data_IF_827986504597
#
_entry.id   IF_827986504597
#
_cell.length_a   1.000
_cell.length_b   1.000
_cell.length_c   1.000
_cell.angle_alpha   90.00
_cell.angle_beta   90.00
_cell.angle_gamma   90.00
#
_symmetry.space_group_name_H-M   'P 1'
#
loop_
_entity.id
_entity.type
_entity.pdbx_description
1 polymer ?
#
# COMPACT_ATOMS: atom_id res chain seq x y z
N UNK A 1 -0.63 -28.38 -43.30
CA UNK A 1 0.79 -28.14 -42.45
C UNK A 1 0.04 -28.01 -40.66
N UNK A 2 -0.65 -26.37 -40.92
CA UNK A 2 -1.15 -26.15 -39.79
C UNK A 2 -2.07 -26.89 -38.73
N UNK A 3 -2.79 -28.24 -39.48
CA UNK A 3 -3.51 -29.12 -39.14
C UNK A 3 -3.10 -30.27 -37.88
N UNK A 4 -1.92 -30.54 -38.38
CA UNK A 4 -0.94 -31.62 -38.11
C UNK A 4 0.32 -31.10 -37.03
N UNK A 5 0.60 -29.39 -37.05
CA UNK A 5 0.85 -28.73 -36.30
C UNK A 5 0.30 -29.12 -34.83
N UNK A 6 -1.06 -28.54 -35.02
CA UNK A 6 -2.22 -28.23 -33.66
C UNK A 6 -1.99 -30.05 -33.22
N UNK A 7 -2.28 -30.98 -34.11
CA UNK A 7 -2.56 -32.32 -33.29
C UNK A 7 -1.30 -32.69 -32.89
N UNK A 8 0.23 -32.49 -33.24
CA UNK A 8 1.37 -32.41 -32.23
C UNK A 8 1.02 -32.00 -30.95
N UNK A 9 0.51 -30.78 -30.95
CA UNK A 9 0.68 -29.74 -29.74
C UNK A 9 -0.18 -30.53 -28.69
N UNK A 10 -0.97 -30.73 -28.99
CA UNK A 10 -2.39 -31.32 -28.40
C UNK A 10 -1.54 -33.01 -27.65
N UNK A 11 -1.01 -33.69 -28.43
CA UNK A 11 -0.38 -34.56 -27.96
C UNK A 11 0.46 -34.60 -27.26
N UNK A 12 1.04 -33.70 -27.05
CA UNK A 12 2.41 -33.12 -26.32
C UNK A 12 1.76 -32.59 -24.85
N UNK A 13 0.57 -31.94 -25.31
CA UNK A 13 0.02 -31.46 -24.00
C UNK A 13 -0.41 -32.76 -22.96
N UNK A 14 -1.31 -33.59 -23.11
CA UNK A 14 -1.95 -34.56 -22.73
C UNK A 14 -0.64 -35.64 -22.38
N UNK A 15 0.51 -35.78 -22.91
CA UNK A 15 2.07 -36.31 -22.70
C UNK A 15 2.16 -35.26 -21.53
N UNK A 16 2.58 -34.62 -21.19
CA UNK A 16 2.59 -33.65 -20.32
C UNK A 16 1.68 -34.02 -18.56
N UNK A 17 0.34 -33.86 -18.94
CA UNK A 17 -0.90 -34.33 -17.80
C UNK A 17 -0.36 -35.19 -17.65
N UNK A 18 -0.22 -36.88 -18.41
CA UNK A 18 -0.32 -37.77 -18.10
C UNK A 18 0.96 -37.96 -16.89
N UNK A 19 2.37 -37.50 -17.69
CA UNK A 19 3.50 -37.65 -16.79
C UNK A 19 3.46 -36.63 -15.09
N UNK A 20 2.12 -35.78 -15.35
CA UNK A 20 1.88 -35.07 -13.99
C UNK A 20 0.91 -35.98 -13.23
N UNK A 21 -0.03 -36.81 -13.90
CA UNK A 21 -0.75 -37.74 -12.75
C UNK A 21 0.08 -38.46 -12.18
N UNK A 22 1.06 -39.43 -12.86
CA UNK A 22 1.88 -40.50 -12.85
C UNK A 22 3.12 -40.11 -11.61
N UNK A 23 3.40 -38.90 -11.07
CA UNK A 23 4.60 -38.15 -10.16
C UNK A 23 3.84 -38.16 -9.16
N UNK A 24 2.55 -38.17 -9.00
CA UNK A 24 1.63 -38.03 -7.43
C UNK A 24 1.06 -38.86 -7.15
N UNK A 25 2.14 -40.01 -6.47
CA UNK A 25 1.52 -41.39 -6.00
C UNK A 25 0.25 -41.48 -5.68
N UNK A 26 -0.89 -41.91 -5.98
CA UNK A 26 -2.16 -42.71 -5.73
C UNK A 26 -2.61 -43.57 -6.42
N UNK A 27 -2.73 -43.00 -7.89
CA UNK A 27 -3.37 -43.46 -9.38
C UNK A 27 -2.58 -44.63 -9.91
N UNK A 28 -2.87 -45.89 -10.20
CA UNK A 28 -2.26 -46.79 -10.89
C UNK A 28 -1.86 -46.66 -12.15
N UNK A 29 -1.19 -47.44 -12.99
CA UNK A 29 -1.18 -46.89 -14.43
C UNK A 29 -1.97 -47.66 -15.49
N UNK A 30 -2.88 -48.18 -14.78
CA UNK A 30 -4.22 -48.49 -15.43
C UNK A 30 -5.39 -47.44 -15.32
N UNK A 31 -5.49 -46.80 -14.13
CA UNK A 31 -6.53 -45.58 -13.58
C UNK A 31 -6.10 -44.30 -14.60
N UNK A 32 -4.58 -43.98 -14.43
CA UNK A 32 -4.00 -43.28 -15.42
C UNK A 32 -4.48 -43.33 -16.89
N UNK A 33 -4.61 -44.45 -17.66
CA UNK A 33 -4.55 -44.44 -18.91
C UNK A 33 -6.26 -44.45 -19.06
N UNK A 34 -7.40 -44.62 -18.02
CA UNK A 34 -8.57 -44.55 -18.11
C UNK A 34 -9.00 -42.99 -17.95
N UNK A 35 -8.17 -42.55 -17.45
CA UNK A 35 -8.87 -40.79 -17.37
C UNK A 35 -7.84 -40.07 -18.38
N UNK A 36 -6.90 -40.58 -19.02
CA UNK A 36 -6.47 -40.33 -20.36
C UNK A 36 -7.24 -40.45 -21.39
N UNK A 37 -8.40 -41.14 -21.30
CA UNK A 37 -8.91 -41.65 -22.13
C UNK A 37 -10.56 -41.06 -22.41
N UNK A 38 -10.57 -40.46 -20.71
CA UNK A 38 -11.86 -39.84 -20.70
C UNK A 38 -11.26 -38.30 -20.94
N UNK A 39 -10.58 -37.68 -21.20
CA UNK A 39 -9.54 -36.68 -21.25
C UNK A 39 -10.06 -36.25 -22.70
N UNK A 40 -9.09 -37.56 -23.51
CA UNK A 40 -9.11 -37.52 -25.09
C UNK A 40 -11.02 -37.05 -25.61
N UNK A 41 -11.85 -38.05 -24.64
CA UNK A 41 -13.16 -38.27 -25.30
C UNK A 41 -14.04 -36.55 -25.06
N UNK A 42 -13.54 -36.21 -23.88
CA UNK A 42 -14.11 -34.61 -23.46
C UNK A 42 -13.20 -33.54 -24.55
N UNK A 43 -11.89 -33.86 -24.54
CA UNK A 43 -11.63 -32.60 -25.62
C UNK A 43 -12.52 -33.25 -27.11
N UNK A 44 -12.88 -34.72 -27.51
CA UNK A 44 -13.12 -34.19 -29.09
C UNK A 44 -14.84 -33.75 -28.97
N UNK A 45 -15.59 -33.94 -27.88
CA UNK A 45 -17.05 -33.25 -27.57
C UNK A 45 -16.69 -31.52 -27.51
N UNK A 46 -15.40 -31.36 -27.07
CA UNK A 46 -15.81 -29.91 -27.10
C UNK A 46 -15.01 -28.84 -28.05
N UNK A 47 -13.92 -30.43 -29.18
CA UNK A 47 -13.83 -29.39 -30.47
C UNK A 47 -15.13 -29.87 -31.46
N UNK A 48 -15.76 -30.50 -31.11
CA UNK A 48 -17.20 -30.93 -31.76
C UNK A 48 -18.01 -29.41 -31.90
N UNK A 49 -17.81 -28.89 -30.48
CA UNK A 49 -19.09 -28.29 -30.75
C UNK A 49 -18.53 -26.32 -30.48
N UNK A 50 -16.73 -26.33 -31.10
CA UNK A 50 -16.12 -25.73 -32.02
C UNK A 50 -15.23 -24.53 -31.01
N UNK A 51 -15.32 -25.16 -30.03
CA UNK A 51 -13.50 -24.84 -29.41
C UNK A 51 -12.39 -25.17 -29.78
N UNK A 52 -11.17 -24.48 -29.74
CA UNK A 52 -9.98 -24.86 -30.37
C UNK A 52 -9.54 -25.99 -29.98
N UNK A 53 -8.82 -26.49 -30.23
CA UNK A 53 -7.96 -28.27 -29.67
C UNK A 53 -7.29 -27.43 -28.07
N UNK A 54 -6.47 -26.32 -28.17
CA UNK A 54 -6.13 -25.69 -26.77
C UNK A 54 -7.41 -25.18 -25.66
N UNK A 55 -8.06 -24.61 -26.60
CA UNK A 55 -9.53 -24.18 -25.34
C UNK A 55 -10.14 -25.41 -24.80
N UNK A 56 -10.44 -26.32 -25.91
CA UNK A 56 -10.76 -27.77 -25.13
C UNK A 56 -10.27 -28.67 -24.42
N UNK A 57 -8.71 -28.50 -24.63
CA UNK A 57 -7.73 -28.99 -23.46
C UNK A 57 -8.24 -28.87 -22.29
N UNK A 58 -7.95 -27.43 -22.20
CA UNK A 58 -7.95 -26.59 -20.57
C UNK A 58 -9.51 -26.47 -20.03
N UNK A 59 -10.96 -27.09 -20.71
CA UNK A 59 -12.17 -26.75 -20.58
C UNK A 59 -12.12 -28.27 -19.94
N UNK A 60 -11.36 -29.15 -20.60
CA UNK A 60 -11.15 -30.90 -19.94
C UNK A 60 -11.03 -31.25 -18.74
N UNK A 61 -9.50 -30.69 -19.09
CA UNK A 61 -8.84 -30.74 -17.72
C UNK A 61 -9.58 -30.00 -16.66
N UNK A 62 -9.81 -28.65 -16.76
CA UNK A 62 -10.82 -28.40 -15.63
C UNK A 62 -11.99 -29.29 -14.99
N UNK A 63 -13.04 -29.85 -16.46
CA UNK A 63 -13.99 -30.46 -15.94
C UNK A 63 -13.51 -31.75 -14.80
N UNK A 64 -12.69 -32.39 -15.44
CA UNK A 64 -12.42 -33.61 -14.85
C UNK A 64 -11.59 -33.27 -13.14
N UNK A 65 -11.02 -32.00 -13.02
CA UNK A 65 -10.27 -32.05 -11.86
C UNK A 65 -11.76 -30.83 -10.98
N UNK A 66 -13.34 -31.16 -11.60
CA UNK A 66 -14.04 -30.85 -10.52
C UNK A 66 -14.27 -31.64 -8.86
N UNK A 67 -13.62 -32.68 -8.92
CA UNK A 67 -13.45 -34.23 -8.04
C UNK A 67 -12.67 -33.87 -6.96
N UNK A 68 -11.45 -33.40 -7.00
CA UNK A 68 -10.28 -33.27 -5.87
C UNK A 68 -9.33 -32.21 -6.08
N UNK A 69 -9.07 -32.12 -4.79
CA UNK A 69 -8.26 -30.75 -4.52
C UNK A 69 -6.76 -30.95 -5.11
N UNK A 70 -6.64 -31.49 -5.57
CA UNK A 70 -5.29 -31.92 -6.82
C UNK A 70 -5.35 -30.80 -8.06
N UNK A 71 -6.74 -30.85 -8.96
CA UNK A 71 -6.58 -29.74 -9.52
C UNK A 71 -6.52 -28.50 -9.26
N UNK A 72 -6.68 -27.99 -8.38
CA UNK A 72 -6.55 -26.41 -7.82
C UNK A 72 -5.18 -26.14 -7.83
N UNK A 73 -4.05 -27.00 -7.35
CA UNK A 73 -2.88 -27.07 -7.67
C UNK A 73 -2.16 -27.29 -8.95
N UNK A 74 -2.72 -27.94 -9.60
CA UNK A 74 -2.06 -27.89 -11.02
C UNK A 74 -2.64 -26.65 -11.99
N UNK A 75 -3.72 -26.41 -11.72
CA UNK A 75 -3.93 -25.62 -12.24
C UNK A 75 -3.63 -23.82 -11.70
N UNK A 76 -2.84 -23.30 -10.81
CA UNK A 76 -2.28 -22.49 -10.34
C UNK A 76 -0.65 -22.78 -10.74
N UNK A 77 0.08 -23.80 -10.57
CA UNK A 77 1.10 -24.03 -11.38
C UNK A 77 1.09 -23.70 -12.44
N UNK A 78 -0.04 -24.56 -13.39
CA UNK A 78 0.47 -24.12 -15.06
C UNK A 78 -0.31 -23.32 -15.78
N UNK A 79 -1.21 -22.41 -14.93
CA UNK A 79 -1.31 -21.63 -15.29
C UNK A 79 0.10 -20.02 -15.31
N UNK A 80 0.22 -20.37 -14.78
CA UNK A 80 1.55 -19.40 -14.08
C UNK A 80 2.46 -19.64 -15.69
N UNK A 81 2.84 -20.60 -16.00
CA UNK A 81 3.26 -21.01 -17.27
C UNK A 81 3.18 -20.92 -18.36
N UNK A 82 1.92 -21.45 -18.55
CA UNK A 82 1.11 -20.83 -20.03
C UNK A 82 0.47 -19.53 -19.71
N UNK A 83 0.44 -18.66 -18.54
CA UNK A 83 0.57 -17.19 -18.62
C UNK A 83 2.21 -16.53 -19.60
N UNK A 84 3.25 -17.15 -18.78
CA UNK A 84 4.36 -16.90 -19.91
C UNK A 84 4.27 -17.38 -20.99
N UNK A 85 3.94 -18.48 -21.24
CA UNK A 85 3.79 -18.77 -23.02
C UNK A 85 2.82 -17.90 -23.56
N UNK A 86 1.97 -17.76 -23.12
CA UNK A 86 1.08 -17.17 -24.00
C UNK A 86 0.94 -15.51 -23.98
N UNK A 87 1.89 -15.16 -23.29
CA UNK A 87 2.21 -13.47 -23.39
C UNK A 87 3.71 -13.50 -23.57
N UNK A 88 4.30 -14.53 -23.47
CA UNK A 88 5.82 -14.56 -25.03
C UNK A 88 5.87 -15.11 -26.02
N UNK A 89 4.89 -15.75 -26.24
CA UNK A 89 4.68 -16.02 -27.64
C UNK A 89 3.42 -15.22 -28.49
N UNK A 90 3.72 -14.01 -28.72
CA UNK A 90 2.77 -13.17 -29.57
C UNK A 90 2.36 -14.03 -30.99
N UNK A 91 1.25 -14.12 -31.29
CA UNK A 91 0.90 -14.19 -32.67
C UNK A 91 1.85 -13.18 -33.53
N UNK A 92 2.72 -13.54 -34.54
CA UNK A 92 3.38 -12.65 -35.47
C UNK A 92 2.33 -11.80 -35.72
N UNK A 93 2.01 -10.18 -35.25
CA UNK A 93 2.00 -9.48 -35.76
C UNK A 93 2.26 -8.18 -35.41
N UNK A 94 3.07 -7.46 -34.74
CA UNK A 94 3.33 -6.15 -35.01
C UNK A 94 3.84 -5.93 -33.64
N UNK A 95 4.32 -6.48 -31.94
CA UNK A 95 4.73 -6.15 -31.08
C UNK A 95 5.86 -5.98 -30.61
N UNK A 96 6.98 -6.84 -31.81
CA UNK A 96 8.77 -6.94 -31.75
C UNK A 96 9.67 -5.08 -31.38
N UNK A 97 8.56 -4.18 -30.79
CA UNK A 97 9.23 -2.81 -31.47
C UNK A 97 9.14 -1.68 -30.36
N UNK A 98 8.23 -2.14 -28.97
CA UNK A 98 8.55 -1.62 -28.13
C UNK A 98 9.67 -1.65 -26.91
N UNK A 99 10.78 -1.53 -27.01
CA UNK A 99 12.13 -2.09 -25.53
C UNK A 99 11.23 -1.35 -24.12
N UNK A 100 10.27 -0.55 -24.26
CA UNK A 100 9.57 -0.09 -23.12
C UNK A 100 8.10 0.11 -23.36
N UNK A 101 7.49 -0.34 -22.17
CA UNK A 101 6.10 -0.03 -21.87
C UNK A 101 5.08 1.29 -21.92
N UNK A 102 4.53 1.60 -22.76
CA UNK A 102 3.78 2.70 -23.11
C UNK A 102 3.22 3.40 -21.42
N UNK A 103 3.39 2.35 -20.68
CA UNK A 103 2.77 3.20 -19.04
C UNK A 103 4.42 3.45 -18.12
N UNK A 104 5.14 3.37 -18.58
CA UNK A 104 6.69 3.51 -18.05
C UNK A 104 6.94 4.67 -18.61
N UNK A 105 6.96 5.08 -19.82
CA UNK A 105 7.30 6.47 -20.34
C UNK A 105 5.85 7.57 -19.62
N UNK A 106 5.16 7.32 -19.30
CA UNK A 106 3.81 7.85 -18.98
C UNK A 106 4.72 8.26 -17.70
N UNK A 107 4.91 7.09 -16.88
CA UNK A 107 5.34 7.77 -15.41
C UNK A 107 6.62 8.13 -15.28
N UNK A 108 7.82 8.07 -15.89
CA UNK A 108 9.02 9.21 -16.34
C UNK A 108 8.11 10.29 -16.81
N UNK A 109 7.54 10.58 -17.89
CA UNK A 109 6.93 11.83 -17.72
C UNK A 109 6.61 12.48 -17.08
N UNK A 110 5.60 11.71 -15.87
CA UNK A 110 4.96 12.67 -14.82
C UNK A 110 6.33 12.98 -13.92
N UNK A 111 6.97 11.74 -13.34
CA UNK A 111 8.84 12.08 -12.53
C UNK A 111 9.16 13.49 -12.91
N UNK A 112 9.26 13.46 -14.43
CA UNK A 112 10.05 14.81 -14.69
C UNK A 112 9.26 15.53 -14.42
N UNK A 113 7.89 15.62 -14.62
CA UNK A 113 7.08 17.26 -14.54
C UNK A 113 7.03 16.99 -12.82
N UNK A 114 7.12 16.01 -11.82
CA UNK A 114 7.17 16.50 -10.63
C UNK A 114 8.67 17.38 -10.33
N UNK A 115 9.74 16.63 -10.77
CA UNK A 115 11.20 17.13 -10.49
C UNK A 115 10.99 18.84 -11.00
N UNK A 116 10.32 19.05 -12.07
CA UNK A 116 10.11 20.03 -12.71
C UNK A 116 9.88 21.18 -12.15
N UNK A 117 8.48 20.60 -11.31
CA UNK A 117 7.46 21.50 -10.04
C UNK A 117 8.66 22.16 -8.82
N UNK A 118 8.84 21.11 -8.69
CA UNK A 118 10.21 21.79 -7.57
C UNK A 118 10.81 22.06 -7.96
N UNK A 119 11.11 22.71 -8.79
CA UNK A 119 12.07 23.92 -9.50
C UNK A 119 11.14 25.18 -9.77
N UNK A 120 10.13 24.76 -10.68
CA UNK A 120 9.39 25.90 -10.66
C UNK A 120 9.42 27.29 -9.27
N UNK A 121 9.62 27.37 -8.13
CA UNK A 121 9.60 28.24 -7.71
C UNK A 121 11.10 28.92 -7.74
N UNK A 122 11.98 28.81 -7.73
CA UNK A 122 12.95 28.93 -7.63
C UNK A 122 13.08 29.31 -9.25
N UNK A 123 12.44 29.63 -10.06
CA UNK A 123 12.48 30.61 -11.24
C UNK A 123 11.85 31.89 -11.18
N UNK A 124 10.46 31.92 -10.00
CA UNK A 124 10.25 33.07 -9.03
C UNK A 124 11.48 33.78 -8.60
N UNK A 125 12.55 33.14 -7.94
CA UNK A 125 13.25 33.91 -6.47
C UNK A 125 13.48 33.27 -5.39
N UNK A 126 12.23 32.36 -5.15
CA UNK A 126 11.82 32.02 -4.30
C UNK A 126 12.43 30.20 -4.00
N UNK A 127 13.76 30.65 -3.78
CA UNK A 127 14.94 29.21 -3.48
C UNK A 127 14.93 28.88 -2.12
N UNK A 128 15.19 27.59 -2.47
CA UNK A 128 15.64 26.11 -1.48
C UNK A 128 16.13 27.03 -0.21
N UNK A 129 17.45 27.74 -0.67
CA UNK A 129 18.40 28.11 0.75
C UNK A 129 17.60 29.57 1.60
N UNK A 130 16.81 30.65 0.97
CA UNK A 130 16.31 31.24 1.66
C UNK A 130 14.99 30.74 1.79
N UNK A 131 14.49 30.19 1.11
CA UNK A 131 12.74 30.09 1.57
C UNK A 131 11.96 28.48 2.21
N UNK A 132 13.20 27.85 2.63
CA UNK A 132 13.12 26.15 3.29
C UNK A 132 11.43 26.27 3.73
N UNK A 133 10.90 27.01 4.44
CA UNK A 133 9.55 27.25 5.17
C UNK A 133 8.47 26.95 4.12
N UNK A 134 8.75 27.48 2.65
CA UNK A 134 7.71 27.31 1.91
C UNK A 134 7.85 26.16 1.04
N UNK A 135 9.04 25.18 0.86
CA UNK A 135 8.96 24.04 0.44
C UNK A 135 9.01 22.82 1.39
N UNK A 136 9.18 23.30 3.00
CA UNK A 136 8.38 22.40 3.52
C UNK A 136 6.75 22.43 3.75
N UNK A 137 6.24 23.36 3.29
CA UNK A 137 4.56 23.41 3.56
C UNK A 137 4.01 23.27 2.37
N UNK A 138 4.72 23.42 0.84
CA UNK A 138 3.81 22.88 -0.12
C UNK A 138 4.77 21.77 -1.02
N UNK A 139 5.50 20.32 0.09
CA UNK A 139 6.24 19.23 -0.48
C UNK A 139 4.94 18.61 -0.92
N UNK A 140 3.98 18.32 -0.39
CA UNK A 140 2.74 17.67 -1.11
C UNK A 140 2.37 17.99 -2.76
N UNK A 141 2.61 19.12 -3.08
CA UNK A 141 2.00 19.35 -4.37
C UNK A 141 2.88 19.57 -4.75
N UNK A 142 4.30 19.79 -5.10
CA UNK A 142 5.13 18.99 -5.76
C UNK A 142 4.88 17.76 -6.38
N UNK A 143 4.84 16.47 -6.12
CA UNK A 143 4.24 15.49 -5.85
C UNK A 143 2.47 14.93 -6.40
N UNK A 144 2.06 14.91 -5.11
CA UNK A 144 0.57 14.44 -5.15
C UNK A 144 -0.60 14.84 -6.48
N UNK A 145 -0.42 16.21 -6.91
CA UNK A 145 -1.44 16.90 -7.72
C UNK A 145 -1.33 15.92 -8.83
N UNK A 146 0.11 15.46 -9.70
CA UNK A 146 0.85 14.75 -10.75
C UNK A 146 0.11 13.24 -10.58
N UNK A 147 0.59 12.58 -9.09
CA UNK A 147 -0.27 11.09 -8.95
C UNK A 147 -1.39 10.97 -9.43
N UNK A 148 -2.32 12.23 -8.69
CA UNK A 148 -3.32 11.44 -8.79
C UNK A 148 -4.00 11.56 -10.05
N UNK A 149 -3.31 13.15 -11.05
CA UNK A 149 -3.77 12.85 -12.21
C UNK A 149 -3.25 11.85 -13.07
N UNK A 150 -2.16 11.34 -13.05
CA UNK A 150 -2.29 9.85 -13.07
C UNK A 150 -2.75 8.99 -12.89
N UNK A 151 -3.67 8.80 -11.89
CA UNK A 151 -4.31 7.57 -11.36
C UNK A 151 -5.94 7.65 -12.07
N UNK A 152 -6.13 9.18 -12.43
CA UNK A 152 -7.19 9.77 -12.93
C UNK A 152 -7.50 8.97 -14.46
N UNK A 153 -6.15 9.61 -14.78
CA UNK A 153 -6.08 9.09 -16.39
C UNK A 153 -6.11 7.86 -16.63
N UNK A 154 -5.35 6.72 -15.50
CA UNK A 154 -4.89 5.60 -16.05
C UNK A 154 -6.08 4.18 -15.37
N UNK A 155 -7.48 5.01 -14.59
CA UNK A 155 -8.57 4.58 -14.41
C UNK A 155 -9.74 4.72 -15.39
N UNK A 156 -9.07 6.15 -16.44
CA UNK A 156 -10.09 6.49 -16.82
C UNK A 156 -11.80 6.78 -16.01
N UNK A 157 -11.41 7.90 -14.78
CA UNK A 157 -12.47 8.38 -14.29
C UNK A 157 -12.16 9.83 -13.68
N UNK A 158 -12.76 10.83 -15.45
CA UNK A 158 -12.32 12.19 -15.18
C UNK A 158 -13.61 12.58 -14.37
N UNK A 159 -14.35 11.97 -13.56
CA UNK A 159 -15.23 12.77 -12.59
C UNK A 159 -14.51 12.95 -11.40
N UNK A 160 -13.32 12.48 -10.80
CA UNK A 160 -12.97 12.31 -9.80
C UNK A 160 -11.65 13.92 -10.15
N UNK A 161 -11.74 14.61 -11.20
CA UNK A 161 -10.74 16.05 -11.40
C UNK A 161 -11.10 16.92 -10.74
N UNK A 162 -12.24 17.18 -11.05
CA UNK A 162 -12.93 18.20 -10.20
C UNK A 162 -13.22 18.71 -8.82
N UNK A 163 -13.00 17.25 -8.15
CA UNK A 163 -13.10 17.80 -6.07
C UNK A 163 -11.67 16.76 -6.06
N UNK A 164 -11.18 16.11 -6.39
CA UNK A 164 -9.55 16.59 -6.87
C UNK A 164 -8.53 17.62 -6.76
N UNK A 165 -8.92 18.75 -7.55
CA UNK A 165 -8.49 20.06 -8.14
C UNK A 165 -9.35 20.49 -6.77
N UNK A 166 -9.99 20.60 -6.40
CA UNK A 166 -10.48 21.45 -5.59
C UNK A 166 -10.04 21.58 -4.23
N UNK A 167 -9.80 19.94 -4.09
CA UNK A 167 -8.86 20.05 -2.90
C UNK A 167 -7.59 19.97 -2.32
N UNK A 168 -7.22 19.90 -3.90
CA UNK A 168 -5.63 20.58 -3.90
C UNK A 168 -5.42 21.86 -4.02
N UNK A 169 -6.48 23.14 -4.51
CA UNK A 169 -6.46 24.32 -4.48
C UNK A 169 -6.77 24.67 -2.72
N UNK A 170 -8.12 23.99 -2.00
CA UNK A 170 -8.12 24.56 -0.54
C UNK A 170 -6.78 24.46 0.16
N UNK A 171 -6.20 23.03 -0.05
CA UNK A 171 -5.08 23.00 0.83
C UNK A 171 -4.13 23.86 0.17
N UNK A 172 -3.27 24.44 -0.52
CA UNK A 172 -2.83 25.21 -1.28
C UNK A 172 -3.21 26.70 -0.57
N UNK A 173 -4.05 26.67 -0.84
CA UNK A 173 -4.57 27.96 -0.11
C UNK A 173 -4.42 28.08 1.35
N UNK A 174 -4.67 27.37 2.18
CA UNK A 174 -4.43 27.38 3.68
C UNK A 174 -2.98 26.77 3.57
N UNK A 175 -2.36 26.15 2.69
CA UNK A 175 -0.87 26.43 3.33
C UNK A 175 0.23 27.84 2.63
N UNK A 176 -0.75 28.54 2.36
CA UNK A 176 -0.21 29.85 1.25
C UNK A 176 -0.71 31.21 1.97
N UNK A 177 -2.15 31.11 2.30
CA UNK A 177 -2.34 32.47 2.70
C UNK A 177 -2.75 32.67 4.37
N UNK A 178 -2.82 31.38 5.09
CA UNK A 178 -2.55 31.73 6.71
C UNK A 178 -2.18 32.30 7.16
N UNK A 179 -1.74 33.38 8.19
CA UNK A 179 -0.58 33.88 8.46
C UNK A 179 0.44 33.33 9.61
N UNK A 180 0.77 32.11 9.39
CA UNK A 180 1.58 31.37 10.07
C UNK A 180 2.42 32.49 11.34
N UNK A 181 3.24 32.56 12.02
CA UNK A 181 3.94 32.91 12.53
C UNK A 181 5.81 31.60 12.69
N UNK A 182 6.88 32.46 13.17
CA UNK A 182 8.05 31.14 12.65
C UNK A 182 7.95 29.71 13.49
N UNK A 183 7.05 30.22 14.67
CA UNK A 183 7.00 29.17 15.87
C UNK A 183 5.75 28.43 15.84
N UNK A 184 5.03 28.58 14.47
CA UNK A 184 3.58 28.26 14.96
C UNK A 184 3.41 27.06 15.00
N UNK A 185 2.63 26.17 16.28
CA UNK A 185 2.44 24.90 16.49
C UNK A 185 1.00 24.92 15.35
N UNK A 186 0.14 25.32 15.04
CA UNK A 186 -0.69 24.91 13.96
C UNK A 186 -0.52 25.20 12.77
N UNK A 187 1.09 25.84 12.33
CA UNK A 187 1.89 25.53 11.07
C UNK A 187 2.14 24.29 11.19
N UNK A 188 3.00 24.31 12.11
CA UNK A 188 3.90 22.54 11.81
C UNK A 188 2.49 21.44 11.77
N UNK A 189 1.61 21.63 12.31
CA UNK A 189 0.66 20.38 12.45
C UNK A 189 -0.26 20.40 10.97
N UNK A 190 -0.48 21.66 10.31
CA UNK A 190 -0.81 21.79 8.82
C UNK A 190 0.26 20.83 8.15
N UNK A 191 1.68 21.11 8.09
CA UNK A 191 2.95 20.31 7.15
C UNK A 191 2.63 18.93 7.62
N UNK A 192 2.22 18.04 8.83
CA UNK A 192 2.33 17.20 9.15
C UNK A 192 0.82 16.68 8.63
N UNK A 193 -0.34 16.91 8.61
CA UNK A 193 -1.38 16.99 8.20
C UNK A 193 -1.91 16.79 6.85
N UNK A 194 -1.49 17.88 6.26
CA UNK A 194 -1.82 17.92 4.82
C UNK A 194 -1.40 17.19 4.09
N UNK A 195 -0.24 16.58 3.68
CA UNK A 195 0.29 15.30 3.05
C UNK A 195 -1.34 14.05 3.20
N UNK A 196 -1.49 13.89 4.41
CA UNK A 196 -2.36 12.79 4.98
C UNK A 196 -3.41 13.42 4.49
N UNK A 197 -3.94 14.54 4.48
CA UNK A 197 -5.39 14.68 3.54
C UNK A 197 -5.03 14.42 2.52
N UNK A 198 -4.26 14.71 1.67
CA UNK A 198 -4.16 14.85 0.25
C UNK A 198 -3.84 13.78 -0.32
N UNK A 199 -3.36 12.90 0.12
CA UNK A 199 -3.17 11.37 0.38
C UNK A 199 -4.61 10.70 0.03
N UNK A 200 -5.32 10.82 0.77
CA UNK A 200 -6.96 10.43 0.78
C UNK A 200 -7.77 10.66 -0.81
N UNK A 201 -7.04 12.07 -1.12
CA UNK A 201 -7.45 12.51 -2.51
C UNK A 201 -6.90 11.76 -3.40
N UNK A 202 -5.70 11.40 -3.65
CA UNK A 202 -5.07 10.13 -4.06
C UNK A 202 -5.89 9.10 -3.88
N UNK A 203 -6.39 8.69 -3.31
CA UNK A 203 -6.84 7.45 -3.23
C UNK A 203 -8.33 7.32 -3.69
N UNK A 204 -9.01 8.42 -3.63
CA UNK A 204 -10.39 8.53 -4.67
C UNK A 204 -9.63 8.73 -6.37
N UNK A 205 -8.91 9.17 -6.32
CA UNK A 205 -8.19 8.90 -7.73
C UNK A 205 -8.10 7.71 -8.09
N UNK A 206 -7.14 6.44 -7.42
CA UNK A 206 -6.61 5.62 -7.55
C UNK A 206 -7.83 4.06 -7.84
N UNK A 207 -8.65 4.89 -6.66
CA UNK A 207 -10.22 3.58 -6.90
C UNK A 207 -10.56 3.94 -7.76
N UNK A 208 -10.76 4.74 -8.64
CA UNK A 208 -11.08 4.98 -9.60
C UNK A 208 -13.07 4.46 -9.79
N UNK A 209 -13.58 5.75 -8.56
CA UNK A 209 -15.27 5.11 -8.44
C UNK A 209 -15.44 3.73 -7.28
N UNK A 210 -14.47 2.64 -7.01
CA UNK A 210 -14.93 2.06 -6.10
C UNK A 210 -14.49 2.26 -5.03
N UNK A 211 -14.33 3.90 -4.20
CA UNK A 211 -14.37 4.02 -2.84
C UNK A 211 -15.36 4.00 -2.01
N UNK A 212 -16.61 3.94 -2.50
CA UNK A 212 -17.84 2.95 -1.89
C UNK A 212 -17.54 1.27 -1.82
N UNK A 213 -16.57 0.26 -2.06
CA UNK A 213 -16.62 -0.67 -2.06
C UNK A 213 -15.54 -1.20 -1.14
N UNK A 214 -15.27 -1.53 0.04
CA UNK A 214 -14.68 -2.53 0.58
C UNK A 214 -13.22 -3.41 0.19
N UNK A 215 -12.89 -3.26 -1.26
CA UNK A 215 -11.82 -4.16 -1.65
C UNK A 215 -11.25 -2.92 -2.75
N UNK A 216 -12.33 -1.87 -2.93
CA UNK A 216 -10.93 -1.35 -3.80
C UNK A 216 -10.19 -0.02 -1.99
N UNK A 217 -11.27 -0.17 -1.17
CA UNK A 217 -10.23 0.50 -0.04
C UNK A 217 -9.31 0.12 0.27
N UNK A 218 -9.56 -1.68 0.21
CA UNK A 218 -8.42 -2.31 0.85
C UNK A 218 -7.29 -2.42 -0.08
N UNK A 219 -7.47 -2.52 -1.65
CA UNK A 219 -6.06 -2.17 -2.82
C UNK A 219 -5.79 -1.09 -2.80
N UNK A 220 -6.55 0.24 -2.53
CA UNK A 220 -5.68 1.56 -1.66
C UNK A 220 -4.72 1.55 -1.01
N UNK A 221 -5.03 0.69 0.57
CA UNK A 221 -4.18 0.64 1.80
C UNK A 221 -2.84 -0.49 1.17
N UNK A 222 -3.30 -1.50 0.43
CA UNK A 222 -2.38 -2.45 -0.22
C UNK A 222 -1.26 -1.72 -1.40
N UNK A 223 -1.52 -0.73 -2.37
CA UNK A 223 -0.78 0.40 -2.34
C UNK A 223 -0.05 1.32 -2.00
N UNK A 224 -0.43 1.91 -1.06
CA UNK A 224 -0.16 2.85 -0.03
C UNK A 224 1.34 2.59 0.57
N UNK A 225 1.21 1.23 1.13
CA UNK A 225 2.24 0.93 2.01
C UNK A 225 3.28 -0.61 1.21
N UNK A 226 2.86 -0.60 0.31
CA UNK A 226 3.98 -1.03 -1.12
C UNK A 226 4.46 0.15 -1.58
N UNK A 227 4.13 0.75 -2.09
CA UNK A 227 4.44 2.09 -2.20
C UNK A 227 5.20 2.85 -1.37
N UNK A 228 5.21 2.75 -0.03
CA UNK A 228 5.77 3.13 1.05
C UNK A 228 7.12 2.55 1.29
N UNK A 229 7.32 0.78 0.92
CA UNK A 229 8.74 -0.04 0.82
C UNK A 229 9.17 0.13 -0.65
N UNK A 230 8.86 0.69 -1.65
CA UNK A 230 9.23 1.13 -2.62
C UNK A 230 10.30 1.98 -2.42
N UNK A 231 9.50 2.72 -1.80
CA UNK A 231 9.96 4.67 -1.79
C UNK A 231 11.24 4.44 -0.73
N UNK A 232 11.03 3.46 0.30
CA UNK A 232 12.23 3.49 1.54
C UNK A 232 13.37 2.69 0.27
N UNK A 233 13.31 2.35 -0.28
CA UNK A 233 14.12 0.89 -1.05
C UNK A 233 14.70 1.72 -2.45
N UNK A 234 14.02 2.73 -2.82
CA UNK A 234 14.23 3.76 -3.98
C UNK A 234 15.53 4.76 -3.20
N UNK A 235 14.86 5.06 -2.24
CA UNK A 235 15.32 6.28 -1.31
C UNK A 235 16.82 5.63 -0.70
N UNK A 236 16.97 4.38 0.03
CA UNK A 236 18.30 4.11 0.23
C UNK A 236 19.17 3.18 -0.56
N UNK A 237 18.84 3.27 -2.03
CA UNK A 237 19.83 3.15 -3.22
C UNK A 237 20.14 4.22 -3.83
N UNK A 238 19.39 5.36 -3.65
CA UNK A 238 19.75 6.58 -3.92
C UNK A 238 20.48 7.41 -2.76
N UNK A 239 20.46 6.96 -1.91
CA UNK A 239 21.68 7.49 -0.66
C UNK A 239 22.93 7.18 -0.76
N UNK A 240 22.73 5.83 -1.02
CA UNK A 240 23.96 5.19 -1.33
C UNK A 240 24.47 5.79 -2.57
N UNK A 241 23.73 6.03 -3.73
CA UNK A 241 24.21 6.73 -5.01
C UNK A 241 24.91 8.16 -4.60
N UNK A 242 24.14 8.95 -3.81
CA UNK A 242 24.47 10.96 -3.16
C UNK A 242 25.62 10.37 -2.61
N UNK A 243 26.00 9.48 -1.55
CA UNK A 243 27.45 9.08 -1.03
C UNK A 243 28.36 9.22 -1.74
N UNK A 244 28.45 7.53 -2.95
CA UNK A 244 29.22 8.10 -4.02
C UNK A 244 29.35 9.11 -4.53
N UNK A 245 28.54 10.15 -5.38
CA UNK A 245 28.62 11.30 -6.34
C UNK A 245 29.20 11.98 -5.43
N UNK A 246 28.74 12.36 -4.12
CA UNK A 246 29.10 13.13 -3.54
C UNK A 246 31.25 12.91 -2.91
N UNK A 247 31.23 11.58 -2.65
CA UNK A 247 32.68 11.42 -2.72
C UNK A 247 34.11 11.55 -4.09
N UNK A 248 33.29 11.03 -5.13
CA UNK A 248 33.88 10.76 -6.57
C UNK A 248 34.38 12.79 -6.73
N UNK A 249 32.89 13.35 -6.74
CA UNK A 249 33.55 14.96 -7.06
C UNK A 249 34.18 15.58 -6.10
N UNK A 250 34.04 14.67 -4.82
CA UNK A 250 35.07 15.60 -4.15
C UNK A 250 36.32 15.54 -3.76
N UNK A 251 36.71 14.15 -4.70
CA UNK A 251 37.93 13.46 -4.74
C UNK A 251 38.63 14.75 -6.09
N UNK A 252 37.88 14.31 -7.04
CA UNK A 252 38.80 15.57 -7.88
C UNK A 252 38.40 16.96 -7.72
N UNK A 253 38.53 17.72 -6.49
CA UNK A 253 38.17 19.03 -6.48
C UNK A 253 36.91 19.96 -6.61
N UNK A 254 35.56 19.32 -6.58
CA UNK A 254 34.37 19.71 -6.75
C UNK A 254 33.83 19.60 -5.86
N UNK A 255 32.74 20.71 -5.29
CA UNK A 255 31.84 20.33 -4.21
C UNK A 255 30.10 20.41 -4.52
N UNK A 256 30.01 19.25 -4.46
CA UNK A 256 28.41 18.26 -4.94
C UNK A 256 27.53 19.06 -4.05
N UNK A 257 27.33 19.70 -3.57
CA UNK A 257 26.40 19.83 -1.90
C UNK A 257 25.31 20.56 -2.44
N UNK A 258 25.85 21.77 -3.24
CA UNK A 258 24.55 22.05 -3.57
C UNK A 258 23.49 21.73 -4.63
N UNK A 259 24.30 21.08 -5.90
CA UNK A 259 23.93 19.98 -6.61
C UNK A 259 23.03 18.62 -5.88
N UNK A 260 23.63 18.12 -4.94
CA UNK A 260 22.99 17.13 -4.31
C UNK A 260 21.91 17.60 -3.62
N UNK A 261 21.74 18.27 -2.48
CA UNK A 261 20.58 19.69 -1.78
C UNK A 261 19.79 19.66 -2.25
N UNK A 262 20.05 20.93 -3.87
CA UNK A 262 18.56 21.67 -4.55
C UNK A 262 18.22 20.52 -5.56
N UNK A 263 19.13 19.57 -6.34
CA UNK A 263 18.68 19.36 -7.27
C UNK A 263 18.26 17.64 -7.07
N UNK A 264 19.56 17.01 -6.74
CA UNK A 264 19.64 15.30 -6.72
C UNK A 264 18.22 15.06 -5.86
N UNK A 265 18.76 15.60 -4.59
CA UNK A 265 17.70 14.63 -3.52
C UNK A 265 16.32 15.29 -3.40
N UNK A 266 15.75 16.61 -4.18
CA UNK A 266 14.23 16.94 -4.04
C UNK A 266 13.64 16.55 -5.26
N UNK A 267 14.92 16.52 -6.48
CA UNK A 267 13.58 15.99 -7.35
C UNK A 267 13.42 14.30 -7.92
N UNK A 268 14.97 13.78 -6.92
CA UNK A 268 14.92 12.37 -7.36
C UNK A 268 14.06 11.85 -6.01
N UNK A 269 14.09 12.45 -4.85
CA UNK A 269 12.44 12.34 -3.96
C UNK A 269 11.21 12.29 -4.59
N UNK A 270 10.88 13.33 -5.07
CA UNK A 270 9.48 13.85 -6.08
C UNK A 270 9.46 12.83 -7.14
N UNK A 271 10.56 12.25 -7.52
CA UNK A 271 10.25 11.54 -8.84
C UNK A 271 10.21 9.90 -8.61
N UNK A 272 10.74 9.37 -7.29
CA UNK A 272 10.31 7.93 -7.03
C UNK A 272 9.33 7.98 -6.51
N UNK A 273 8.71 8.87 -5.86
CA UNK A 273 7.05 8.76 -5.68
C UNK A 273 5.95 8.10 -6.63
N UNK A 274 6.59 8.83 -8.07
CA UNK A 274 5.81 8.68 -9.45
C UNK A 274 6.28 7.16 -9.86
N UNK A 275 7.52 7.13 -9.71
CA UNK A 275 8.70 5.84 -10.18
C UNK A 275 7.70 4.44 -9.85
N UNK A 276 8.11 4.85 -8.08
CA UNK A 276 7.55 3.91 -7.20
C UNK A 276 6.07 3.13 -7.30
N UNK A 277 5.05 3.94 -7.44
CA UNK A 277 3.63 4.04 -7.97
C UNK A 277 3.58 3.16 -9.34
N UNK A 278 4.50 3.55 -10.22
CA UNK A 278 4.61 2.66 -11.41
C UNK A 278 4.76 1.03 -11.20
N UNK A 279 5.90 1.04 -10.57
CA UNK A 279 6.38 0.03 -10.34
C UNK A 279 5.45 -1.22 -9.37
N UNK A 280 4.89 -0.12 -8.57
CA UNK A 280 3.78 -1.17 -7.19
C UNK A 280 2.55 -1.84 -8.64
N UNK A 281 2.33 -0.68 -9.27
CA UNK A 281 1.33 -1.30 -10.17
C UNK A 281 1.27 -1.79 -11.32
N UNK A 282 2.17 -2.32 -11.77
CA UNK A 282 2.92 -3.23 -12.71
C UNK A 282 3.01 -4.63 -12.11
N UNK A 283 3.38 -4.43 -11.05
CA UNK A 283 4.00 -5.59 -10.20
C UNK A 283 2.46 -6.23 -10.02
N UNK A 284 1.47 -5.91 -10.22
CA UNK A 284 0.38 -6.50 -9.53
C UNK A 284 -0.34 -7.27 -10.03
N UNK A 285 -0.05 -8.88 -9.65
CA UNK A 285 -0.21 -9.84 -10.37
C UNK A 285 0.85 -10.85 -10.11
N UNK A 286 2.23 -10.60 -10.65
CA UNK A 286 3.13 -11.86 -10.67
C UNK A 286 4.26 -11.63 -9.22
N UNK A 287 4.26 -11.42 -8.32
CA UNK A 287 5.16 -11.31 -7.11
C UNK A 287 4.34 -11.27 -5.88
N UNK A 288 4.70 -12.39 -4.82
CA UNK A 288 4.36 -12.24 -3.42
C UNK A 288 4.21 -10.72 -2.78
N UNK A 289 2.86 -10.28 -2.78
CA UNK A 289 3.55 -8.75 -1.66
C UNK A 289 3.95 -8.95 -0.39
N UNK A 290 5.01 -7.92 -0.29
CA UNK A 290 5.79 -7.72 0.95
C UNK A 290 5.07 -7.58 2.11
N UNK A 291 3.67 -7.36 1.93
CA UNK A 291 2.75 -7.65 3.23
C UNK A 291 2.71 -8.53 4.16
N UNK A 292 2.74 -9.46 3.60
CA UNK A 292 3.21 -10.95 4.88
C UNK A 292 4.31 -11.05 5.34
N UNK A 293 5.14 -10.77 4.84
CA UNK A 293 6.45 -10.45 5.12
C UNK A 293 7.07 -10.13 6.14
N UNK A 294 6.43 -8.50 6.04
CA UNK A 294 6.18 -7.42 6.82
C UNK A 294 5.87 -7.65 8.24
N UNK A 295 4.34 -8.12 8.12
CA UNK A 295 3.66 -8.50 9.22
C UNK A 295 4.24 -9.48 10.15
N UNK A 296 4.69 -10.78 9.50
CA UNK A 296 4.98 -12.01 10.19
C UNK A 296 6.28 -11.05 10.93
N UNK A 297 7.32 -10.68 10.48
CA UNK A 297 8.25 -9.89 10.90
C UNK A 297 8.10 -9.11 12.54
N UNK A 298 7.23 -7.87 11.75
CA UNK A 298 7.13 -7.11 12.75
C UNK A 298 6.02 -7.28 13.65
N UNK A 299 4.90 -8.09 13.56
CA UNK A 299 3.91 -8.50 15.03
C UNK A 299 3.99 -8.80 15.69
N UNK A 300 5.40 -9.74 15.81
CA UNK A 300 5.05 -10.29 17.09
C UNK A 300 6.67 -9.19 17.74
N UNK A 301 7.09 -8.69 17.03
CA UNK A 301 8.54 -7.60 17.94
C UNK A 301 7.51 -6.53 18.47
N UNK A 302 6.64 -6.25 17.93
CA UNK A 302 5.76 -4.91 18.74
C UNK A 302 4.74 -5.68 19.27
N UNK A 303 4.52 -6.92 19.55
CA UNK A 303 3.63 -7.36 20.02
C UNK A 303 4.55 -7.60 21.97
N UNK A 304 5.69 -7.90 21.67
CA UNK A 304 6.63 -8.20 22.53
C UNK A 304 7.04 -7.13 23.60
N UNK A 305 7.29 -5.12 22.94
CA UNK A 305 7.88 -4.09 22.54
C UNK A 305 6.27 -3.84 23.61
N UNK A 306 5.02 -4.02 23.31
CA UNK A 306 3.97 -3.08 23.70
C UNK A 306 3.66 -3.78 25.28
N UNK A 307 3.28 -5.42 25.47
CA UNK A 307 3.63 -5.88 26.72
C UNK A 307 4.42 -6.06 27.14
N UNK A 308 6.14 -5.85 27.32
CA UNK A 308 7.11 -5.41 28.24
C UNK A 308 6.96 -4.16 28.56
N UNK A 309 5.98 -2.75 27.68
CA UNK A 309 6.15 -1.76 28.38
C UNK A 309 4.90 -1.44 29.22
N UNK A 310 3.50 -2.18 28.89
CA UNK A 310 2.61 -1.99 29.89
C UNK A 310 3.08 -2.53 31.23
N UNK A 311 3.73 -4.19 31.37
CA UNK A 311 3.89 -4.55 32.36
C UNK A 311 5.02 -3.85 32.89
N UNK A 312 6.23 -3.25 32.57
CA UNK A 312 6.96 -1.94 33.27
C UNK A 312 6.35 -0.74 33.59
N UNK A 313 5.09 -0.43 33.24
CA UNK A 313 4.40 0.95 33.56
C UNK A 313 3.81 0.37 34.69
N UNK A 314 3.03 -0.47 34.01
CA UNK A 314 2.16 -1.43 35.72
C UNK A 314 3.01 -1.95 37.35
N UNK A 315 4.25 -2.20 36.91
CA UNK A 315 5.49 -2.79 37.78
C UNK A 315 6.16 -1.25 38.58
N UNK A 316 6.38 -0.07 37.60
CA UNK A 316 6.98 0.91 38.48
C UNK A 316 6.01 1.83 38.98
N UNK A 317 5.06 1.72 39.11
CA UNK A 317 3.77 3.04 39.70
C UNK A 317 3.84 4.45 38.84
N UNK A 318 4.47 4.52 38.29
CA UNK A 318 4.70 5.72 37.65
C UNK A 318 3.59 6.08 36.39
N UNK A 319 3.02 7.20 36.21
CA UNK A 319 2.30 7.34 35.01
C UNK A 319 2.99 7.82 33.77
N UNK A 320 2.65 7.98 32.65
CA UNK A 320 3.60 8.45 31.39
C UNK A 320 3.47 9.71 32.04
N UNK A 321 5.13 9.98 32.07
CA UNK A 321 5.23 11.28 32.31
C UNK A 321 5.84 11.74 31.16
N UNK A 322 4.98 12.26 30.75
CA UNK A 322 5.16 12.61 28.98
C UNK A 322 5.30 14.23 28.17
N UNK A 323 6.78 13.99 28.51
CA UNK A 323 7.21 15.41 27.68
C UNK A 323 6.98 15.14 26.30
N UNK A 324 7.03 16.20 25.77
CA UNK A 324 6.23 16.36 24.30
C UNK A 324 6.59 15.31 23.67
N UNK A 325 8.01 14.86 23.44
CA UNK A 325 8.34 13.88 22.47
C UNK A 325 8.02 12.43 22.35
N UNK A 326 7.66 12.04 23.81
CA UNK A 326 6.85 10.68 24.10
C UNK A 326 5.90 10.87 23.70
N UNK A 327 4.98 11.11 23.88
CA UNK A 327 3.57 11.46 23.08
C UNK A 327 3.78 11.85 21.73
N UNK A 328 4.39 12.03 21.01
CA UNK A 328 4.41 11.58 19.66
C UNK A 328 5.01 10.68 19.27
N UNK A 329 5.99 9.49 19.91
CA UNK A 329 6.52 8.56 20.01
C UNK A 329 5.59 7.64 20.05
N UNK A 330 4.46 7.49 21.03
CA UNK A 330 3.61 7.04 20.95
C UNK A 330 2.37 7.16 20.28
N UNK A 331 2.01 8.46 19.87
CA UNK A 331 0.87 8.38 18.81
C UNK A 331 1.43 7.08 17.51
N UNK A 332 2.82 7.79 17.02
CA UNK A 332 3.52 6.89 16.01
C UNK A 332 3.30 5.29 15.95
N UNK A 333 3.87 4.84 17.21
CA UNK A 333 3.86 3.65 17.78
C UNK A 333 2.29 2.95 17.83
N UNK A 334 1.04 3.30 17.86
CA UNK A 334 -0.28 3.22 17.30
C UNK A 334 -0.63 3.34 16.63
N UNK A 335 0.09 4.47 15.79
CA UNK A 335 -0.13 4.56 14.17
C UNK A 335 0.43 2.99 13.34
N UNK A 336 1.46 2.96 13.68
CA UNK A 336 2.54 1.86 13.35
C UNK A 336 1.68 0.06 13.74
N UNK A 337 1.15 0.14 14.73
CA UNK A 337 0.40 -0.91 15.50
C UNK A 337 -0.85 -1.25 14.11
N UNK A 338 -1.76 0.15 14.08
CA UNK A 338 -3.05 0.17 12.85
C UNK A 338 -2.52 -0.86 11.99
N UNK A 339 -1.24 -0.08 11.41
CA UNK A 339 -0.58 -0.70 9.81
C UNK A 339 -0.21 -1.75 9.85
N UNK A 340 0.09 -2.57 10.72
CA UNK A 340 0.45 -3.71 10.99
C UNK A 340 -0.72 -4.94 10.79
N UNK A 341 -1.72 -4.29 12.04
CA UNK A 341 -3.52 -4.90 12.12
C UNK A 341 -3.86 -4.69 10.62
N UNK A 342 -3.97 -3.57 10.14
CA UNK A 342 -4.61 -3.54 8.21
C UNK A 342 -3.79 -4.76 7.47
N UNK A 343 -2.29 -4.42 7.30
CA UNK A 343 -1.46 -5.40 6.37
C UNK A 343 -1.42 -6.87 6.84
N UNK A 344 -1.82 -7.30 7.98
CA UNK A 344 -2.18 -8.63 8.34
C UNK A 344 -3.49 -8.92 7.79
N UNK A 345 -4.40 -8.35 8.01
CA UNK A 345 -6.01 -8.36 8.01
C UNK A 345 -5.91 -8.71 6.34
N UNK A 346 -5.28 -7.51 5.90
CA UNK A 346 -5.03 -7.92 4.05
C UNK A 346 -4.30 -8.98 3.39
N UNK A 347 -3.14 -9.10 4.16
CA UNK A 347 -2.38 -10.64 3.72
C UNK A 347 -3.27 -12.23 4.00
N UNK A 348 -4.24 -11.93 4.85
CA UNK A 348 -5.27 -13.26 5.13
C UNK A 348 -5.63 -14.02 4.36
N UNK A 349 -5.75 -15.37 4.06
CA UNK A 349 -7.07 -15.95 3.20
C UNK A 349 -8.27 -15.88 4.01
N UNK A 350 -9.33 -15.30 3.51
CA UNK A 350 -10.32 -15.11 3.98
C UNK A 350 -10.95 -16.72 4.85
N UNK A 351 -10.25 -17.94 3.88
CA UNK A 351 -10.83 -19.03 4.15
C UNK A 351 -10.34 -19.55 5.53
N UNK A 352 -9.05 -18.94 5.36
CA UNK A 352 -8.16 -20.05 6.63
C UNK A 352 -9.04 -19.91 8.28
N UNK A 353 -9.20 -20.62 9.09
CA UNK A 353 -9.19 -20.76 10.04
C UNK A 353 -8.63 -19.82 11.28
N UNK A 354 -8.91 -19.81 12.39
CA UNK A 354 -8.15 -18.61 12.79
C UNK A 354 -6.84 -19.74 13.69
N UNK A 355 -5.53 -18.92 13.57
CA UNK A 355 -4.64 -19.38 13.89
C UNK A 355 -3.40 -18.67 14.96
N UNK A 356 -2.49 -19.27 15.14
CA UNK A 356 -1.69 -18.79 16.40
C UNK A 356 -0.95 -17.59 16.16
N UNK A 357 -1.13 -16.87 14.83
CA UNK A 357 -1.25 -15.44 14.38
C UNK A 357 -1.82 -14.57 14.77
N UNK A 358 -3.20 -14.88 14.39
CA UNK A 358 -4.48 -14.35 15.33
C UNK A 358 -4.94 -13.86 16.36
N UNK A 359 -4.04 -14.98 17.39
CA UNK A 359 -3.92 -14.77 18.75
C UNK A 359 -2.92 -13.78 18.90
N UNK A 360 -1.65 -13.62 18.66
CA UNK A 360 -0.74 -12.80 18.29
C UNK A 360 -0.87 -11.21 18.06
N UNK A 361 -1.82 -10.93 16.77
CA UNK A 361 -2.33 -9.95 16.63
C UNK A 361 -3.52 -9.16 17.63
N UNK A 362 -4.40 -10.47 18.08
CA UNK A 362 -5.27 -9.83 18.68
C UNK A 362 -4.32 -9.23 20.33
N UNK A 363 -3.75 -10.20 20.60
CA UNK A 363 -2.75 -9.40 21.55
C UNK A 363 -2.11 -7.89 21.68
N UNK A 364 -1.26 -8.11 20.15
CA UNK A 364 -0.63 -6.60 19.61
C UNK A 364 -2.18 -5.84 19.81
N UNK A 365 -3.25 -6.08 19.26
CA UNK A 365 -4.14 -4.97 19.50
C UNK A 365 -4.82 -4.41 20.75
N UNK A 366 -4.78 -5.43 21.75
CA UNK A 366 -5.57 -5.30 22.87
C UNK A 366 -4.17 -4.79 23.49
N UNK A 367 -3.10 -4.74 23.63
CA UNK A 367 -1.76 -4.38 24.03
C UNK A 367 -2.02 -2.74 23.41
N UNK A 368 -2.29 -2.53 22.61
CA UNK A 368 -2.04 -1.21 22.34
C UNK A 368 -3.32 -0.45 22.63
N UNK A 369 -4.69 -1.14 22.39
CA UNK A 369 -5.47 -0.13 23.24
C UNK A 369 -5.21 -0.35 24.60
N UNK A 370 -4.77 -1.07 25.31
CA UNK A 370 -4.62 -0.38 27.02
C UNK A 370 -3.23 0.46 26.85
N UNK A 371 -2.79 0.82 25.93
CA UNK A 371 -1.86 2.06 26.02
C UNK A 371 -2.46 3.22 25.37
N UNK A 372 -3.05 3.31 24.75
CA UNK A 372 -3.84 3.94 24.24
C UNK A 372 -4.73 4.44 25.12
N UNK A 373 -5.42 3.91 26.34
CA UNK A 373 -5.98 4.06 27.24
C UNK A 373 -5.61 5.16 28.31
N UNK A 374 -3.88 4.66 28.66
CA UNK A 374 -2.95 5.77 29.35
C UNK A 374 -2.35 6.85 28.46
N UNK A 375 -2.13 6.63 27.73
CA UNK A 375 -2.01 7.70 26.89
C UNK A 375 -2.62 8.73 26.51
N UNK A 376 -4.44 8.22 26.47
CA UNK A 376 -5.34 9.57 26.90
C UNK A 376 -5.55 9.80 28.37
N UNK A 377 -5.43 9.11 29.03
CA UNK A 377 -5.32 9.55 30.66
C UNK A 377 -4.13 10.72 31.06
N UNK A 378 -3.28 10.54 30.59
CA UNK A 378 -2.04 11.53 30.77
C UNK A 378 -2.37 12.47 29.92
N UNK A 379 -2.55 12.75 28.26
CA UNK A 379 -3.16 13.40 27.42
C UNK A 379 -4.25 14.59 28.27
N UNK A 380 -5.34 13.75 29.06
CA UNK A 380 -6.30 14.65 29.51
C UNK A 380 -5.62 15.32 30.67
N UNK A 381 -4.65 14.86 31.87
CA UNK A 381 -4.51 15.19 32.93
C UNK A 381 -3.25 16.39 32.71
N UNK A 382 -2.57 16.41 31.74
CA UNK A 382 -1.55 17.69 31.38
C UNK A 382 -2.57 18.75 30.75
N UNK A 383 -4.11 18.44 29.89
CA UNK A 383 -4.81 19.45 29.40
C UNK A 383 -5.28 20.35 30.85
N UNK A 384 -5.81 19.39 31.62
CA UNK A 384 -6.13 19.78 32.77
C UNK A 384 -5.32 20.42 33.58
N UNK A 385 -3.96 20.45 33.47
CA UNK A 385 -2.73 21.09 34.76
C UNK A 385 -2.83 22.48 33.88
N UNK A 386 -2.05 22.24 32.19
CA UNK A 386 -1.47 23.39 31.90
C UNK A 386 -2.44 23.62 30.25
N UNK A 387 -3.46 23.58 30.74
CA UNK A 387 -4.72 24.23 29.45
C UNK A 387 -4.25 23.58 28.16
N UNK A 388 -5.54 24.21 27.74
CA UNK A 388 -5.50 23.81 25.80
C UNK A 388 -4.39 24.44 25.06
N UNK A 389 -3.54 23.36 24.09
CA UNK A 389 -2.78 23.51 23.75
C UNK A 389 -2.88 23.08 22.01
N UNK A 390 -2.81 23.50 20.22
CA UNK A 390 -2.98 23.04 19.37
C UNK A 390 -2.67 21.24 19.50
N UNK A 391 -1.05 20.99 19.85
CA UNK A 391 -1.02 19.80 19.70
C UNK A 391 -1.53 18.75 20.56
N UNK A 392 -2.02 19.28 21.78
CA UNK A 392 -2.51 18.02 22.56
C UNK A 392 -3.71 17.93 22.05
N UNK A 393 -5.05 18.96 21.32
CA UNK A 393 -5.79 18.53 21.06
C UNK A 393 -5.84 18.11 20.04
N UNK A 394 -4.61 18.08 19.19
CA UNK A 394 -4.37 17.16 18.15
C UNK A 394 -4.12 15.95 18.28
N UNK A 395 -3.35 15.46 19.45
CA UNK A 395 -3.10 14.70 20.12
C UNK A 395 -4.18 13.57 20.58
N UNK A 396 -4.38 14.42 21.34
CA UNK A 396 -6.23 14.07 21.98
C UNK A 396 -7.31 13.43 21.38
N UNK A 397 -7.57 13.99 19.85
CA UNK A 397 -8.57 13.50 18.82
C UNK A 397 -8.13 12.19 18.03
N UNK A 398 -6.57 11.92 17.66
CA UNK A 398 -5.96 11.35 17.08
C UNK A 398 -6.07 9.97 17.93
N UNK A 399 -5.91 10.06 19.56
CA UNK A 399 -5.59 8.82 19.93
C UNK A 399 -7.38 8.27 20.57
N UNK A 400 -8.59 9.24 20.90
CA UNK A 400 -9.80 8.79 20.69
C UNK A 400 -9.70 8.66 19.19
N UNK A 401 -9.81 8.34 18.39
CA UNK A 401 -9.59 8.01 16.88
C UNK A 401 -9.55 6.63 16.75
N UNK A 402 -7.92 6.84 17.14
CA UNK A 402 -7.31 5.35 17.50
C UNK A 402 -7.78 4.32 18.79
N UNK A 403 -8.49 4.67 19.62
CA UNK A 403 -9.45 3.80 20.79
C UNK A 403 -10.39 3.23 20.14
N UNK A 404 -11.50 4.10 19.34
CA UNK A 404 -12.58 3.63 18.89
C UNK A 404 -12.33 2.68 17.59
N UNK A 405 -10.94 2.78 16.75
CA UNK A 405 -10.85 1.39 15.91
C UNK A 405 -10.03 0.67 16.19
N UNK A 406 -9.23 0.86 17.62
CA UNK A 406 -8.63 -0.39 18.04
C UNK A 406 -9.47 -1.03 19.29
N UNK A 407 -10.32 -0.47 20.04
CA UNK A 407 -11.53 -0.94 21.02
C UNK A 407 -12.73 -2.11 19.62
N UNK A 408 -13.05 -1.49 18.75
CA UNK A 408 -13.91 -2.44 17.83
C UNK A 408 -13.19 -3.43 16.90
N UNK A 409 -11.98 -3.02 16.40
CA UNK A 409 -11.37 -4.15 15.98
C UNK A 409 -11.15 -5.53 17.07
N UNK A 410 -10.65 -5.00 17.73
CA UNK A 410 -10.21 -6.01 19.24
C UNK A 410 -11.30 -6.79 19.47
N UNK A 411 -12.28 -6.18 19.32
CA UNK A 411 -13.73 -7.05 19.59
C UNK A 411 -14.35 -7.99 18.17
N UNK A 412 -13.78 -7.69 16.89
CA UNK A 412 -13.94 -8.24 16.00
C UNK A 412 -12.67 -9.69 15.91
N UNK A 413 -11.48 -9.28 15.77
CA UNK A 413 -10.64 -9.76 16.32
C UNK A 413 -10.92 -10.93 17.51
N UNK A 414 -11.33 -10.90 18.30
CA UNK A 414 -11.78 -11.27 19.62
C UNK A 414 -12.64 -12.54 19.00
N UNK A 415 -13.92 -12.49 18.43
CA UNK A 415 -15.12 -12.68 18.05
C UNK A 415 -14.92 -13.65 16.84
N UNK A 416 -13.82 -13.15 15.78
CA UNK A 416 -12.97 -13.94 14.91
C UNK A 416 -12.46 -15.07 15.17
N UNK A 417 -11.41 -14.99 16.34
CA UNK A 417 -10.45 -15.84 17.17
C UNK A 417 -11.03 -16.85 17.86
N UNK A 418 -12.55 -16.32 18.45
CA UNK A 418 -13.65 -17.39 18.84
C UNK A 418 -14.58 -18.07 17.94
N UNK A 419 -14.50 -18.38 16.41
CA UNK A 419 -15.06 -18.70 15.49
C UNK A 419 -16.51 -18.02 15.14
N UNK A 420 -16.69 -16.83 15.91
CA UNK A 420 -18.30 -15.99 15.95
C UNK A 420 -18.59 -15.31 14.94
N UNK A 421 -17.51 -15.06 13.96
CA UNK A 421 -17.85 -13.61 13.15
C UNK A 421 -16.33 -14.22 12.04
N UNK A 422 -16.95 -14.15 10.41
CA UNK A 422 -15.45 -14.06 9.42
C UNK A 422 -14.34 -12.51 9.80
N UNK A 423 -13.63 -13.24 9.47
CA UNK A 423 -11.86 -11.68 9.09
C UNK A 423 -12.88 -10.72 8.29
N UNK A 424 -13.58 -10.69 7.41
CA UNK A 424 -14.24 -9.49 6.23
C UNK A 424 -14.98 -8.74 7.17
N UNK A 425 -15.41 -9.19 8.47
CA UNK A 425 -15.62 -8.14 9.46
C UNK A 425 -14.99 -6.77 10.25
N UNK A 426 -13.65 -8.03 10.24
CA UNK A 426 -12.89 -6.83 10.84
C UNK A 426 -12.00 -5.75 9.38
N UNK A 427 -11.70 -6.27 7.90
CA UNK A 427 -11.43 -5.47 6.65
C UNK A 427 -12.37 -4.44 6.35
N UNK A 428 -13.90 -4.67 6.58
CA UNK A 428 -14.98 -4.20 6.02
C UNK A 428 -14.80 -2.72 7.38
N UNK A 429 -14.67 -3.04 8.87
CA UNK A 429 -14.50 -2.43 9.51
C UNK A 429 -13.70 -1.32 9.40
N UNK A 430 -12.20 -1.84 9.43
CA UNK A 430 -11.10 -1.26 9.28
C UNK A 430 -11.03 -0.26 7.71
N UNK A 431 -11.48 -0.25 6.70
CA UNK A 431 -11.58 0.14 5.14
C UNK A 431 -12.71 1.21 5.99
N UNK A 432 -13.73 0.78 6.19
CA UNK A 432 -14.83 1.98 6.77
C UNK A 432 -14.29 3.08 7.16
N UNK A 433 -13.01 2.96 8.07
CA UNK A 433 -12.54 4.15 9.49
C UNK A 433 -12.00 4.74 8.39
N UNK A 434 -11.74 4.69 7.55
CA UNK A 434 -10.42 5.55 6.59
C UNK A 434 -10.63 6.93 6.30
N UNK A 435 -11.92 7.02 6.17
CA UNK A 435 -12.69 8.42 5.64
C UNK A 435 -12.83 9.40 7.11
N UNK A 436 -12.63 8.48 8.34
CA UNK A 436 -12.92 9.16 9.66
C UNK A 436 -11.47 9.64 10.13
N UNK A 437 -10.28 9.30 9.57
CA UNK A 437 -8.50 9.78 9.43
C UNK A 437 -8.39 10.74 8.51
N UNK A 438 -9.37 10.98 7.40
CA UNK A 438 -9.49 11.66 6.43
C UNK A 438 -9.98 12.65 6.83
N UNK A 439 -10.92 13.04 7.17
CA UNK A 439 -11.85 14.04 8.54
C UNK A 439 -11.01 14.69 9.50
N UNK A 440 -10.14 13.94 10.12
CA UNK A 440 -9.42 14.52 11.32
C UNK A 440 -8.54 15.46 10.54
N UNK A 441 -7.43 14.64 10.00
CA UNK A 441 -6.59 15.23 8.99
C UNK A 441 -7.42 16.46 8.39
N UNK A 442 -8.08 17.15 8.04
CA UNK A 442 -8.62 17.99 7.40
C UNK A 442 -8.88 18.73 8.08
N UNK A 443 -9.36 18.74 9.41
CA UNK A 443 -9.94 19.16 10.75
C UNK A 443 -9.11 19.98 10.85
N UNK A 444 -7.45 19.18 11.26
CA UNK A 444 -6.46 20.30 12.12
C UNK A 444 -5.87 20.48 10.64
N UNK A 445 -5.63 20.50 9.58
CA UNK A 445 -5.76 21.61 8.53
C UNK A 445 -6.15 22.84 8.02
N UNK A 446 -7.83 22.55 8.03
CA UNK A 446 -8.52 23.61 8.12
C UNK A 446 -9.18 25.04 9.64
N UNK A 447 -9.23 23.62 10.45
CA UNK A 447 -10.28 24.40 11.33
C UNK A 447 -8.77 24.97 12.69
N UNK A 448 -7.80 24.06 12.94
CA UNK A 448 -7.18 24.12 13.80
C UNK A 448 -6.44 25.59 13.92
N UNK A 449 -5.77 26.08 12.70
CA UNK A 449 -4.96 27.79 12.36
C UNK A 449 -5.91 28.52 13.16
N UNK A 450 -7.35 29.08 12.30
CA UNK A 450 -8.12 30.02 12.64
C UNK A 450 -8.58 29.72 14.23
N UNK A 451 -8.93 28.40 14.82
CA UNK A 451 -9.05 28.38 16.12
C UNK A 451 -8.37 28.84 16.99
N UNK A 452 -7.10 28.15 16.91
CA UNK A 452 -5.91 29.07 17.58
C UNK A 452 -5.28 30.17 17.62
N UNK A 453 -5.71 31.11 15.97
CA UNK A 453 -5.52 32.07 16.08
C UNK A 453 -3.87 32.18 15.47
N UNK A 454 -3.64 30.99 14.82
CA UNK A 454 -2.58 30.85 13.92
C UNK A 454 -0.95 30.21 14.84
N UNK A 455 -1.32 30.36 16.03
CA UNK A 455 0.00 29.53 16.50
C UNK A 455 0.13 28.63 16.95
#
# INVERSE_FOLDING_TARGET
MEQNERAASLDEQIGQWREFVRRRRTIGAADAAELEDHLREQIAGLTASGLSSDEAFLVAVKRMGALDALSREFAREHSDRLWKQLVLTPAETDERSRLVPPDAVTAILFALGAALLVKVPAFFGITMEENEQFYVRNVAFFVLPLLALYFIRRRRFPAAAYPAAAAFIAGAVAANTFPFGPESHTGILLVLHLPIALWFVVGLAYTGGRWNDPDGRMDFIRFSGELFIYYVLIALGGGVFTMFLAMLFTMIGVRPDLFIQTWLIPCGAAGAVLIGSWLVEAKQGVIENMAPVLTRLFTPLFTLLLVVFLATLLVGGRGLDIDRDVLIAFDLLLVMVLALLLYSVSARDPYEPPGLFDVLQLVLVVSALMADMAALWAITARISEFGLTPNRVAALGLNILLLINLARSAALALRFVRGSAPIGDLERWQTSYLPVFALWAAVVVFVFPPLFGFR
#
